data_IF_905027376105
#
_entry.id   IF_905027376105
#
_cell.length_a   1.000
_cell.length_b   1.000
_cell.length_c   1.000
_cell.angle_alpha   90.00
_cell.angle_beta   90.00
_cell.angle_gamma   90.00
#
_symmetry.space_group_name_H-M   'P 1'
#
loop_
_entity.id
_entity.type
_entity.pdbx_description
1 polymer ?
#
# COMPACT_ATOMS: atom_id res chain seq x y z
N UNK A 1 8.40 -13.50 24.44
CA UNK A 1 7.49 -13.29 23.51
C UNK A 1 6.77 -11.91 24.38
N UNK A 2 7.28 -10.58 24.18
CA UNK A 2 6.48 -9.32 24.11
C UNK A 2 5.12 -9.56 24.59
N UNK A 3 4.40 -9.17 25.83
CA UNK A 3 3.20 -9.43 26.06
C UNK A 3 2.87 -7.64 25.09
N UNK A 4 1.71 -8.18 24.39
CA UNK A 4 0.98 -7.16 23.86
C UNK A 4 0.37 -6.28 24.29
N UNK A 5 -0.01 -4.89 24.59
CA UNK A 5 -1.09 -4.03 25.65
C UNK A 5 -2.37 -4.82 25.24
N UNK A 6 -3.17 -5.18 26.17
CA UNK A 6 -4.53 -5.11 26.41
C UNK A 6 -5.27 -4.25 25.94
N UNK A 7 -6.26 -4.37 25.02
CA UNK A 7 -7.32 -3.52 24.21
C UNK A 7 -7.89 -2.96 25.55
N UNK A 8 -9.03 -1.10 25.51
CA UNK A 8 -9.44 -1.38 26.07
C UNK A 8 -11.14 -2.12 26.38
N UNK A 9 -11.92 -2.08 27.25
CA UNK A 9 -12.87 -2.68 27.06
C UNK A 9 -13.93 -1.91 25.54
N UNK A 10 -14.26 -0.99 25.75
CA UNK A 10 -15.09 -0.77 24.05
C UNK A 10 -14.66 -1.71 22.79
N UNK A 11 -12.69 -1.16 22.59
CA UNK A 11 -11.56 -2.06 21.82
C UNK A 11 -12.22 -3.51 21.51
N UNK A 12 -12.20 -4.16 22.84
CA UNK A 12 -12.84 -5.52 22.97
C UNK A 12 -14.26 -6.03 22.36
N UNK A 13 -14.98 -4.97 22.80
CA UNK A 13 -16.55 -5.42 22.21
C UNK A 13 -16.68 -5.41 20.97
N UNK A 14 -15.91 -4.40 20.01
CA UNK A 14 -15.99 -4.58 18.78
C UNK A 14 -14.82 -5.41 18.11
N UNK A 15 -13.71 -6.22 18.93
CA UNK A 15 -13.17 -7.18 18.52
C UNK A 15 -13.85 -8.41 18.57
N UNK A 16 -14.88 -8.28 19.46
CA UNK A 16 -15.68 -9.71 19.58
C UNK A 16 -17.17 -9.45 18.79
N UNK A 17 -17.44 -8.28 18.38
CA UNK A 17 -18.15 -8.53 17.48
C UNK A 17 -17.59 -8.74 15.94
N UNK A 18 -16.24 -8.58 15.65
CA UNK A 18 -16.08 -8.81 14.40
C UNK A 18 -16.03 -10.53 14.80
N UNK A 19 -15.25 -10.78 15.67
CA UNK A 19 -14.98 -12.64 16.18
C UNK A 19 -15.82 -13.31 15.37
N UNK A 20 -17.42 -12.69 16.06
CA UNK A 20 -18.91 -13.67 15.65
C UNK A 20 -18.86 -13.53 14.01
N UNK A 21 -18.55 -12.76 13.53
CA UNK A 21 -19.10 -12.04 11.93
C UNK A 21 -18.04 -13.48 11.47
N UNK A 22 -17.06 -13.71 11.84
CA UNK A 22 -15.80 -14.39 11.32
C UNK A 22 -16.18 -15.93 11.47
N UNK A 23 -16.78 -16.21 12.54
CA UNK A 23 -17.26 -17.48 13.71
C UNK A 23 -17.98 -17.94 12.14
N UNK A 24 -19.15 -16.81 12.11
CA UNK A 24 -20.38 -17.37 11.34
C UNK A 24 -19.92 -17.94 9.87
N UNK A 25 -18.92 -16.75 8.80
CA UNK A 25 -18.37 -17.08 7.58
C UNK A 25 -17.55 -18.50 7.78
N UNK A 26 -17.05 -18.74 9.19
CA UNK A 26 -16.42 -19.95 8.92
C UNK A 26 -17.79 -21.13 8.88
N UNK A 27 -18.23 -20.99 9.79
CA UNK A 27 -19.14 -22.46 9.90
C UNK A 27 -20.18 -22.25 8.34
N UNK A 28 -20.47 -21.13 8.13
CA UNK A 28 -21.14 -21.41 6.51
C UNK A 28 -20.37 -21.73 5.26
N UNK A 29 -19.33 -21.63 5.52
CA UNK A 29 -18.21 -22.40 4.45
C UNK A 29 -17.45 -23.64 5.23
N UNK A 30 -18.50 -24.38 5.64
CA UNK A 30 -18.15 -26.03 6.30
C UNK A 30 -16.98 -26.04 7.09
N UNK A 31 -16.50 -24.87 8.23
CA UNK A 31 -16.15 -24.93 9.28
C UNK A 31 -14.69 -24.52 8.85
N UNK A 32 -14.24 -23.85 7.75
CA UNK A 32 -12.63 -23.62 7.22
C UNK A 32 -12.78 -22.83 6.09
N UNK A 33 -12.45 -21.37 6.36
CA UNK A 33 -12.17 -20.42 5.05
C UNK A 33 -10.77 -20.09 5.52
N UNK A 34 -10.32 -19.75 3.48
CA UNK A 34 -9.23 -19.54 3.67
C UNK A 34 -7.96 -18.14 3.82
N UNK A 35 -7.34 -17.68 4.33
CA UNK A 35 -6.73 -16.87 5.06
C UNK A 35 -6.65 -15.21 4.09
N UNK A 36 -7.28 -15.73 3.22
CA UNK A 36 -7.42 -14.35 2.31
C UNK A 36 -8.64 -13.70 2.80
N UNK A 37 -9.65 -15.15 2.77
CA UNK A 37 -10.95 -13.99 3.32
C UNK A 37 -10.90 -13.92 4.43
N UNK A 38 -10.67 -14.57 5.50
CA UNK A 38 -10.39 -13.63 6.95
C UNK A 38 -9.74 -12.35 6.87
N UNK A 39 -8.12 -12.25 6.31
CA UNK A 39 -7.56 -11.10 6.60
C UNK A 39 -8.42 -10.23 5.92
N UNK A 40 -9.24 -10.27 4.58
CA UNK A 40 -10.17 -9.65 4.49
C UNK A 40 -11.32 -8.78 5.31
N UNK A 41 -11.86 -9.73 5.59
CA UNK A 41 -12.76 -9.46 7.07
C UNK A 41 -12.24 -8.70 7.82
N UNK A 42 -10.89 -9.32 8.45
CA UNK A 42 -10.11 -8.51 9.80
C UNK A 42 -9.66 -7.16 9.02
N UNK A 43 -9.32 -6.79 8.11
CA UNK A 43 -9.24 -5.60 7.81
C UNK A 43 -10.37 -4.64 7.24
N UNK A 44 -10.97 -5.46 6.27
CA UNK A 44 -12.17 -4.61 5.45
C UNK A 44 -13.62 -4.23 5.87
N UNK A 45 -14.13 -5.78 6.97
CA UNK A 45 -15.38 -5.79 7.12
C UNK A 45 -16.00 -4.28 7.94
N UNK A 46 -17.28 -4.25 6.76
CA UNK A 46 -18.04 -2.97 7.28
C UNK A 46 -18.29 -2.71 8.44
N UNK A 47 -17.50 -1.28 9.03
CA UNK A 47 -17.73 -1.16 10.36
C UNK A 47 -17.49 -1.62 11.66
N UNK A 48 -16.51 -2.37 11.33
CA UNK A 48 -15.65 -3.56 12.30
C UNK A 48 -14.52 -4.09 11.64
N UNK A 49 -13.88 -3.95 10.57
CA UNK A 49 -12.75 -4.63 10.19
C UNK A 49 -11.93 -3.26 10.15
N UNK A 50 -10.02 -3.54 10.33
CA UNK A 50 -9.38 -2.54 11.23
C UNK A 50 -9.21 -1.16 10.46
N UNK A 51 -9.01 -1.10 8.75
CA UNK A 51 -9.60 -0.01 8.10
C UNK A 51 -11.30 0.60 8.25
N UNK A 52 -12.28 -0.12 8.42
CA UNK A 52 -13.10 0.31 8.60
C UNK A 52 -13.90 0.85 9.75
N UNK A 53 -13.25 0.26 11.01
CA UNK A 53 -13.69 0.96 12.22
C UNK A 53 -13.21 2.13 12.66
N UNK A 54 -13.90 2.41 12.93
CA UNK A 54 -13.84 3.92 13.71
C UNK A 54 -12.58 4.57 14.57
N UNK A 55 -11.72 3.51 15.06
CA UNK A 55 -10.48 3.72 16.03
C UNK A 55 -9.58 4.70 15.30
N UNK A 56 -8.63 5.20 15.82
CA UNK A 56 -7.28 6.34 15.63
C UNK A 56 -6.28 5.03 15.32
N UNK A 57 -5.98 5.26 13.72
CA UNK A 57 -4.63 4.19 13.40
C UNK A 57 -3.86 4.74 12.77
N UNK A 58 -3.67 6.21 12.39
CA UNK A 58 -2.93 6.39 11.90
C UNK A 58 -2.01 8.07 12.71
N UNK A 59 -1.02 7.90 12.51
CA UNK A 59 -0.13 9.35 13.31
C UNK A 59 0.83 8.58 14.56
N UNK A 60 0.77 9.80 15.35
CA UNK A 60 2.02 9.35 16.52
C UNK A 60 1.05 8.11 17.59
N UNK A 61 -0.31 8.42 17.44
CA UNK A 61 -1.11 7.93 18.59
C UNK A 61 -2.06 6.64 17.39
N UNK A 62 -1.57 6.17 16.69
CA UNK A 62 -1.96 5.03 15.55
C UNK A 62 -0.91 4.04 15.71
N UNK A 63 -0.82 2.80 15.14
CA UNK A 63 -0.28 1.57 15.67
C UNK A 63 0.72 1.25 14.27
N UNK A 64 1.05 2.47 12.91
CA UNK A 64 2.10 3.00 12.23
C UNK A 64 2.53 4.12 12.22
N UNK A 65 3.25 4.42 11.09
CA UNK A 65 3.22 5.98 11.15
C UNK A 65 4.10 5.91 9.66
N UNK A 66 3.27 6.27 8.19
CA UNK A 66 3.83 5.90 6.71
C UNK A 66 4.57 7.20 6.25
N UNK A 67 4.93 6.98 5.48
CA UNK A 67 6.00 7.95 4.80
C UNK A 67 5.73 9.41 4.42
N UNK A 68 4.06 10.00 4.28
CA UNK A 68 3.54 10.53 4.39
C UNK A 68 3.48 11.74 5.89
N UNK A 69 3.29 10.55 6.51
CA UNK A 69 2.82 10.96 8.07
C UNK A 69 4.27 11.60 8.70
N UNK A 70 5.29 10.98 8.20
CA UNK A 70 6.56 11.47 8.59
C UNK A 70 7.33 12.96 7.92
N UNK A 71 7.03 13.32 7.04
CA UNK A 71 7.38 14.36 6.24
C UNK A 71 6.79 15.02 5.23
N UNK A 72 5.83 16.37 4.97
CA UNK A 72 5.31 16.38 4.13
C UNK A 72 6.65 16.98 2.90
N UNK A 73 7.98 16.91 3.05
CA UNK A 73 9.03 16.19 1.88
C UNK A 73 8.46 14.91 0.93
N UNK A 74 8.18 14.48 1.55
CA UNK A 74 7.82 13.02 0.72
C UNK A 74 6.48 13.39 -0.18
N UNK A 75 5.32 13.55 -0.06
CA UNK A 75 4.45 14.19 -1.09
C UNK A 75 4.46 15.58 -1.81
N UNK A 76 5.83 16.63 -1.18
CA UNK A 76 6.28 17.62 -2.35
C UNK A 76 7.05 16.54 -3.40
N UNK A 77 7.95 15.89 -2.66
CA UNK A 77 9.02 15.29 -3.46
C UNK A 77 7.84 14.56 -5.00
N UNK A 78 6.97 13.45 -4.59
CA UNK A 78 5.82 13.05 -5.43
C UNK A 78 5.42 14.55 -6.38
N UNK A 79 5.36 15.43 -5.70
CA UNK A 79 4.64 17.06 -6.59
C UNK A 79 5.57 16.69 -8.09
N UNK A 80 6.73 16.99 -7.51
CA UNK A 80 8.00 16.92 -8.83
C UNK A 80 7.57 16.05 -9.92
N UNK A 81 7.59 14.99 -10.08
CA UNK A 81 7.01 13.38 -10.27
C UNK A 81 5.61 13.82 -11.08
N UNK A 82 4.97 13.67 -10.18
CA UNK A 82 3.24 14.28 -10.84
C UNK A 82 3.51 15.31 -11.70
N UNK A 83 4.14 17.11 -11.45
CA UNK A 83 3.66 17.73 -11.96
C UNK A 83 4.80 17.78 -13.73
N UNK A 84 5.81 16.68 -14.15
CA UNK A 84 6.54 16.19 -15.09
C UNK A 84 5.61 15.53 -16.00
N UNK A 85 4.29 14.77 -15.46
CA UNK A 85 3.39 14.03 -16.65
C UNK A 85 2.83 15.05 -16.52
N UNK A 86 1.99 15.80 -15.71
CA UNK A 86 1.24 16.88 -15.65
C UNK A 86 1.41 17.50 -16.99
N UNK A 87 2.64 18.33 -17.02
CA UNK A 87 3.22 19.23 -17.81
C UNK A 87 3.20 18.64 -19.38
N UNK A 88 3.83 17.34 -19.47
CA UNK A 88 3.72 16.87 -20.52
C UNK A 88 2.08 16.57 -21.62
N UNK A 89 1.31 15.82 -20.43
CA UNK A 89 -0.26 16.09 -20.73
C UNK A 89 -0.90 17.30 -21.00
N UNK A 90 -0.29 18.15 -20.75
CA UNK A 90 -0.96 20.22 -20.93
C UNK A 90 -0.30 20.46 -22.29
N UNK A 91 1.02 19.84 -22.61
CA UNK A 91 1.23 20.09 -24.24
C UNK A 91 0.73 19.49 -25.34
N UNK A 92 0.65 18.08 -25.08
CA UNK A 92 -0.42 17.18 -25.63
C UNK A 92 -1.54 17.87 -25.67
N UNK A 93 -2.51 18.91 -25.05
CA UNK A 93 -3.50 19.18 -24.91
C UNK A 93 -4.62 18.70 -24.17
N UNK A 94 -3.83 17.78 -22.78
CA UNK A 94 -5.04 17.22 -22.28
C UNK A 94 -4.56 17.46 -20.65
N UNK A 95 -6.32 17.62 -19.82
CA UNK A 95 -6.43 18.12 -18.76
C UNK A 95 -6.01 16.73 -17.84
N UNK A 96 -4.84 16.95 -17.28
CA UNK A 96 -4.49 15.37 -16.75
C UNK A 96 -5.05 15.42 -15.28
N UNK A 97 -5.57 14.93 -14.96
CA UNK A 97 -6.09 13.99 -13.40
C UNK A 97 -5.19 13.79 -12.21
N UNK A 98 -5.55 13.52 -11.09
CA UNK A 98 -4.60 12.69 -9.94
C UNK A 98 -5.28 11.60 -9.41
N UNK A 99 -5.04 10.82 -9.51
CA UNK A 99 -5.90 9.45 -9.10
C UNK A 99 -5.12 8.93 -7.73
N UNK A 100 -5.52 8.87 -6.08
CA UNK A 100 -4.91 8.20 -5.10
C UNK A 100 -5.44 7.72 -4.52
N UNK A 101 -4.95 5.68 -4.62
CA UNK A 101 -5.53 5.01 -3.71
C UNK A 101 -5.20 5.05 -2.62
N UNK A 102 -6.60 4.99 -1.34
CA UNK A 102 -6.11 4.61 -0.42
C UNK A 102 -5.67 5.94 0.15
N UNK A 103 -6.05 6.89 0.51
CA UNK A 103 -5.18 8.12 0.76
C UNK A 103 -5.16 8.37 2.38
N UNK A 104 -5.61 7.59 3.30
CA UNK A 104 -5.29 7.44 4.43
C UNK A 104 -5.81 8.30 5.65
N UNK A 105 -5.35 9.40 5.85
CA UNK A 105 -5.81 10.62 6.66
C UNK A 105 -5.89 11.94 5.64
N UNK A 106 -5.15 11.98 4.49
CA UNK A 106 -5.50 12.85 3.65
C UNK A 106 -4.38 13.54 3.40
N UNK A 107 -2.97 13.29 4.38
CA UNK A 107 -1.63 14.00 4.33
C UNK A 107 -0.95 14.02 3.09
N UNK A 108 -0.98 13.04 2.38
CA UNK A 108 -0.20 12.91 1.06
C UNK A 108 -0.63 13.83 0.02
N UNK A 109 -2.56 13.80 -0.17
CA UNK A 109 -3.24 14.51 -0.98
C UNK A 109 -2.74 16.14 -0.58
N UNK A 110 -3.24 16.46 0.87
CA UNK A 110 -3.05 17.74 0.89
C UNK A 110 -1.86 18.49 0.59
N UNK A 111 -0.36 17.99 1.01
CA UNK A 111 1.42 18.35 0.80
C UNK A 111 1.69 17.73 -0.36
N UNK A 112 0.79 17.51 -1.57
CA UNK A 112 1.35 17.14 -2.87
C UNK A 112 0.63 18.31 -3.47
N UNK A 113 -0.90 18.25 -3.27
CA UNK A 113 -1.86 19.61 -3.67
C UNK A 113 -1.00 21.38 -3.84
N UNK A 114 -0.91 21.33 -2.48
CA UNK A 114 -0.41 22.46 -2.00
C UNK A 114 1.06 22.65 -2.41
N UNK A 115 2.07 21.59 -2.64
CA UNK A 115 3.11 21.84 -3.73
C UNK A 115 3.12 22.17 -5.06
N UNK A 116 2.19 21.43 -5.46
CA UNK A 116 1.64 21.71 -7.15
C UNK A 116 1.05 23.06 -7.34
N UNK A 117 0.12 23.66 -6.55
CA UNK A 117 0.25 24.97 -6.38
C UNK A 117 1.01 25.91 -6.55
N UNK A 118 1.89 26.17 -5.14
CA UNK A 118 3.17 26.59 -5.23
C UNK A 118 4.05 26.77 -6.71
N UNK A 119 4.29 25.21 -7.07
CA UNK A 119 5.08 25.60 -8.61
C UNK A 119 4.15 25.58 -9.73
N UNK A 120 2.66 26.07 -9.22
CA UNK A 120 1.84 26.38 -10.83
C UNK A 120 1.69 25.57 -11.84
N UNK A 121 1.41 24.26 -11.28
CA UNK A 121 1.06 22.68 -12.29
C UNK A 121 -0.48 22.99 -12.08
N UNK A 122 -1.02 23.30 -13.13
CA UNK A 122 -2.40 22.87 -13.22
C UNK A 122 -2.86 21.32 -13.45
N UNK A 123 -3.90 20.99 -12.76
CA UNK A 123 -4.44 19.49 -13.11
C UNK A 123 -6.43 20.20 -13.08
N UNK A 124 -6.70 19.16 -13.01
CA UNK A 124 -8.10 18.85 -13.46
C UNK A 124 -8.91 18.90 -12.00
N UNK A 125 -8.84 17.21 -12.33
CA UNK A 125 -9.36 16.65 -10.31
C UNK A 125 -8.12 16.43 -9.99
N UNK A 126 -8.45 16.03 -8.43
CA UNK A 126 -7.65 15.14 -7.69
C UNK A 126 -9.03 13.78 -7.11
N UNK A 127 -9.03 13.02 -7.56
CA UNK A 127 -9.79 11.93 -7.28
C UNK A 127 -8.88 11.19 -5.69
N UNK A 128 -9.65 10.38 -4.89
CA UNK A 128 -9.11 9.57 -4.07
C UNK A 128 -10.15 8.31 -4.06
N UNK A 129 -9.64 7.05 -4.38
CA UNK A 129 -10.31 5.90 -4.06
C UNK A 129 -9.66 5.35 -2.96
N UNK A 130 -11.26 5.44 -1.84
CA UNK A 130 -11.01 4.83 -0.30
C UNK A 130 -12.42 4.12 -0.26
N UNK A 131 -11.91 3.03 0.48
CA UNK A 131 -13.15 1.98 1.31
C UNK A 131 -13.70 2.60 1.87
N UNK A 132 -12.97 2.91 3.57
CA UNK A 132 -13.38 2.95 4.37
C UNK A 132 -14.16 4.56 4.50
N UNK A 133 -15.42 4.40 4.70
CA UNK A 133 -16.28 5.75 5.04
C UNK A 133 -15.81 6.43 6.19
N UNK A 134 -15.25 5.64 7.29
CA UNK A 134 -14.48 6.71 8.54
C UNK A 134 -13.11 7.71 7.39
N UNK A 135 -12.47 6.78 7.35
CA UNK A 135 -11.12 7.65 6.21
C UNK A 135 -11.71 8.48 5.51
N UNK A 136 -12.56 8.21 4.63
CA UNK A 136 -13.69 9.41 3.72
C UNK A 136 -13.59 10.76 4.93
N UNK A 137 -14.30 10.59 5.71
CA UNK A 137 -14.55 11.46 6.57
C UNK A 137 -13.19 12.45 7.56
N UNK A 138 -12.14 11.24 7.52
CA UNK A 138 -11.49 11.77 8.27
C UNK A 138 -10.76 12.94 7.22
N UNK A 139 -10.50 12.23 5.94
CA UNK A 139 -9.87 13.20 4.36
C UNK A 139 -10.41 14.21 4.38
N UNK A 140 -11.97 14.37 4.22
CA UNK A 140 -12.79 15.42 4.20
C UNK A 140 -12.41 16.53 5.17
N UNK A 141 -12.64 16.42 5.91
CA UNK A 141 -12.15 17.16 7.43
C UNK A 141 -10.62 17.36 6.98
N UNK A 142 -9.89 16.77 7.36
CA UNK A 142 -8.35 17.01 7.05
C UNK A 142 -8.13 18.23 5.75
N UNK A 143 -8.53 17.44 5.09
CA UNK A 143 -8.41 18.59 3.27
C UNK A 143 -9.42 19.75 3.32
N UNK A 144 -10.30 19.76 3.95
CA UNK A 144 -10.95 21.11 4.06
C UNK A 144 -10.88 22.26 4.77
N UNK A 145 -9.97 21.75 5.92
CA UNK A 145 -9.13 22.54 7.00
C UNK A 145 -8.12 22.89 6.49
N UNK A 146 -7.27 22.52 5.71
CA UNK A 146 -5.88 22.76 5.51
C UNK A 146 -5.85 22.79 4.07
N UNK A 147 -6.66 23.02 2.66
CA UNK A 147 -6.33 23.38 1.83
C UNK A 147 -7.38 24.87 1.35
N UNK A 148 -7.00 25.56 0.38
CA UNK A 148 -7.45 26.59 -0.41
C UNK A 148 -8.85 26.03 -0.68
N UNK A 149 -10.02 27.01 -1.11
CA UNK A 149 -11.31 26.01 -1.44
C UNK A 149 -11.02 26.07 -2.81
N UNK A 150 -10.33 26.73 -3.18
CA UNK A 150 -10.17 26.08 -5.07
C UNK A 150 -9.01 24.92 -5.52
N UNK A 151 -8.49 24.69 -4.21
CA UNK A 151 -7.96 23.41 -4.21
C UNK A 151 -9.39 22.25 -3.49
N UNK A 152 -9.78 22.32 -2.77
CA UNK A 152 -10.35 21.80 -2.08
C UNK A 152 -11.84 21.48 -3.02
N UNK A 153 -12.51 22.36 -3.78
CA UNK A 153 -13.40 21.64 -5.00
C UNK A 153 -12.80 20.98 -6.03
N UNK A 154 -11.52 20.89 -6.51
CA UNK A 154 -11.34 19.73 -6.95
C UNK A 154 -11.19 18.29 -6.71
N UNK A 155 -11.41 18.18 -5.54
CA UNK A 155 -11.39 17.07 -4.92
C UNK A 155 -12.99 16.01 -4.99
N UNK A 156 -12.34 14.78 -5.45
CA UNK A 156 -13.73 13.85 -5.93
C UNK A 156 -13.55 12.24 -4.74
N UNK A 157 -14.12 12.36 -4.23
CA UNK A 157 -14.09 10.67 -3.63
C UNK A 157 -14.87 9.68 -4.65
N UNK A 158 -13.91 8.88 -4.90
CA UNK A 158 -14.96 7.53 -5.99
C UNK A 158 -15.14 6.65 -5.04
N UNK A 159 -16.48 5.92 -5.90
CA UNK A 159 -16.81 4.36 -5.30
C UNK A 159 -16.01 3.38 -5.70
N UNK A 160 -15.83 3.71 -7.16
CA UNK A 160 -15.15 2.37 -8.07
C UNK A 160 -14.23 3.40 -9.32
N UNK A 161 -13.21 3.05 -9.14
CA UNK A 161 -12.22 2.67 -10.59
C UNK A 161 -12.95 3.71 -11.97
N UNK A 162 -12.56 4.73 -12.19
CA UNK A 162 -13.19 5.42 -13.80
C UNK A 162 -12.88 4.53 -14.63
N UNK A 163 -14.01 4.23 -15.80
CA UNK A 163 -13.72 3.49 -16.64
C UNK A 163 -12.40 3.95 -17.78
N UNK A 164 -12.07 5.22 -18.07
CA UNK A 164 -11.21 5.88 -18.34
C UNK A 164 -10.41 7.18 -17.47
N UNK A 165 -9.44 7.05 -17.45
CA UNK A 165 -8.13 7.54 -16.77
C UNK A 165 -7.14 8.23 -17.91
N UNK A 166 -6.55 9.57 -17.43
CA UNK A 166 -5.99 10.13 -17.86
C UNK A 166 -5.02 11.19 -16.93
N UNK A 167 -3.85 10.65 -16.47
CA UNK A 167 -3.32 11.32 -15.58
C UNK A 167 -2.17 10.38 -14.96
N UNK A 168 -2.11 10.58 -13.63
CA UNK A 168 -1.34 10.14 -12.73
C UNK A 168 -1.88 9.61 -11.18
N UNK A 169 -1.62 7.67 -11.77
CA UNK A 169 -2.44 7.22 -10.48
C UNK A 169 -1.51 6.58 -9.49
N UNK A 170 -1.49 6.89 -8.43
CA UNK A 170 -0.45 7.00 -6.86
C UNK A 170 -1.45 5.86 -5.94
N UNK A 171 -0.59 4.79 -5.90
CA UNK A 171 -0.51 4.43 -4.25
C UNK A 171 0.49 4.02 -3.29
N UNK A 172 0.04 4.52 -2.12
CA UNK A 172 1.40 4.53 -1.20
C UNK A 172 1.35 3.23 0.00
N UNK A 173 1.77 2.65 0.63
CA UNK A 173 1.14 1.64 1.22
C UNK A 173 -0.52 1.09 1.07
N UNK A 174 -0.56 0.21 -0.35
CA UNK A 174 -1.95 -0.04 -0.22
C UNK A 174 -1.51 -2.08 -1.00
N UNK A 175 -0.83 -2.07 -1.07
CA UNK A 175 -0.03 -3.73 -1.92
C UNK A 175 -0.40 -4.59 -0.64
N UNK A 176 0.52 -4.32 0.41
CA UNK A 176 0.87 -4.79 1.58
C UNK A 176 -0.64 -5.41 2.26
N UNK A 177 -1.42 -4.30 2.04
CA UNK A 177 -2.62 -4.63 3.05
C UNK A 177 -3.77 -5.36 1.96
N UNK A 178 -3.89 -5.80 1.24
CA UNK A 178 -4.71 -6.66 0.02
C UNK A 178 -4.36 -8.40 0.73
N UNK A 179 -5.38 -8.60 0.37
CA UNK A 179 -5.42 -10.26 1.01
C UNK A 179 -4.47 -10.95 0.60
N UNK A 180 -3.83 -12.13 1.29
CA UNK A 180 -3.14 -12.72 0.82
C UNK A 180 -3.76 -14.38 0.90
N UNK A 181 -3.08 -15.25 0.43
CA UNK A 181 -3.28 -16.50 0.71
C UNK A 181 -1.94 -16.82 0.82
N UNK A 182 -1.81 -18.07 2.40
CA UNK A 182 -0.79 -18.06 2.40
C UNK A 182 -0.42 -19.91 2.06
N UNK A 183 0.07 -20.19 1.51
CA UNK A 183 0.93 -21.37 1.06
C UNK A 183 2.10 -22.08 1.55
N UNK A 184 2.07 -23.62 1.67
CA UNK A 184 2.66 -24.24 2.04
C UNK A 184 3.44 -25.32 1.40
N UNK A 185 4.51 -25.20 0.68
CA UNK A 185 5.27 -26.27 0.02
C UNK A 185 5.66 -27.67 0.98
N UNK A 186 5.13 -28.68 1.15
CA UNK A 186 5.45 -29.66 1.73
C UNK A 186 6.30 -30.48 0.57
N UNK A 187 6.62 -31.80 0.89
CA UNK A 187 7.62 -32.37 0.42
C UNK A 187 7.23 -33.23 -0.65
N UNK A 188 5.88 -33.62 -0.80
CA UNK A 188 5.12 -33.84 -2.41
C UNK A 188 4.35 -32.90 -2.71
N UNK A 189 3.22 -31.87 -1.72
CA UNK A 189 2.18 -31.60 -2.41
C UNK A 189 2.16 -29.70 -1.93
N UNK A 190 1.61 -29.27 -2.00
CA UNK A 190 1.14 -28.33 -1.80
C UNK A 190 -0.26 -27.37 -1.39
N UNK A 191 -0.04 -27.11 -0.51
CA UNK A 191 -1.35 -26.84 0.96
C UNK A 191 -1.65 -25.32 0.94
N UNK A 192 -2.52 -25.20 1.47
CA UNK A 192 -3.19 -23.83 2.09
C UNK A 192 -3.70 -23.68 2.97
N UNK A 193 -2.81 -22.69 4.09
CA UNK A 193 -3.37 -22.46 5.35
C UNK A 193 -4.64 -21.30 5.29
N UNK A 194 -5.47 -21.86 6.12
CA UNK A 194 -6.87 -21.03 6.54
C UNK A 194 -6.72 -21.56 8.06
N UNK A 195 -8.33 -20.62 8.43
CA UNK A 195 -8.65 -20.92 9.48
C UNK A 195 -9.91 -21.19 10.00
N UNK A 196 -9.97 -22.05 11.17
CA UNK A 196 -10.91 -22.46 11.85
C UNK A 196 -11.15 -22.18 12.81
N UNK A 197 -12.74 -22.55 13.29
CA UNK A 197 -12.83 -21.73 14.69
C UNK A 197 -13.25 -23.12 15.56
N UNK A 198 -13.18 -22.97 16.98
CA UNK A 198 -13.14 -24.02 18.02
C UNK A 198 -13.38 -22.83 19.18
N UNK A 199 -14.78 -23.44 20.06
CA UNK A 199 -14.97 -22.70 21.19
C UNK A 199 -14.64 -21.16 21.35
N UNK A 200 -14.81 -20.74 20.14
CA UNK A 200 -14.81 -18.88 20.36
C UNK A 200 -13.54 -18.76 19.82
N UNK A 201 -12.37 -19.76 19.35
CA UNK A 201 -10.66 -19.23 19.32
C UNK A 201 -10.89 -19.50 17.71
N UNK A 202 -9.62 -19.10 17.31
CA UNK A 202 -9.18 -19.26 15.49
C UNK A 202 -8.22 -19.98 16.15
N UNK A 203 -8.05 -20.93 14.94
CA UNK A 203 -6.84 -21.84 14.91
C UNK A 203 -6.59 -22.28 13.18
N UNK A 204 -5.21 -22.46 13.20
CA UNK A 204 -4.98 -22.39 11.81
C UNK A 204 -5.13 -23.74 11.37
N UNK A 205 -5.64 -24.12 10.31
CA UNK A 205 -5.90 -25.02 9.46
C UNK A 205 -5.60 -25.55 7.98
N UNK A 206 -4.22 -26.48 7.54
CA UNK A 206 -3.84 -26.75 6.55
C UNK A 206 -5.12 -27.24 5.83
N UNK A 207 -5.29 -27.36 4.15
CA UNK A 207 -5.92 -28.21 3.21
C UNK A 207 -5.30 -28.26 1.92
N UNK A 208 -5.40 -29.31 1.44
CA UNK A 208 -5.05 -29.31 -0.14
C UNK A 208 -5.04 -28.20 -0.77
N UNK A 209 -4.50 -27.42 -2.29
CA UNK A 209 -4.96 -26.26 -2.81
C UNK A 209 -5.43 -26.96 -3.99
N UNK A 210 -6.78 -26.61 -3.29
CA UNK A 210 -8.02 -26.66 -4.79
C UNK A 210 -7.87 -25.83 -5.94
N UNK A 211 -6.83 -24.49 -6.05
CA UNK A 211 -6.76 -23.13 -7.07
C UNK A 211 -5.60 -23.79 -7.94
N UNK A 212 -6.40 -24.13 -9.28
CA UNK A 212 -5.14 -24.75 -9.89
C UNK A 212 -4.09 -23.11 -10.74
N UNK A 213 -4.45 -21.96 -10.46
CA UNK A 213 -3.60 -20.93 -10.98
C UNK A 213 -2.47 -20.59 -9.26
N UNK A 214 -3.12 -20.75 -8.17
CA UNK A 214 -2.23 -20.50 -7.20
C UNK A 214 -1.23 -22.14 -7.22
N UNK A 215 -1.50 -22.70 -7.62
CA UNK A 215 -0.77 -24.49 -7.39
C UNK A 215 0.14 -24.10 -8.28
N UNK A 216 -0.25 -23.74 -9.63
CA UNK A 216 0.84 -23.73 -10.86
C UNK A 216 1.90 -22.26 -11.08
N UNK A 217 1.64 -21.47 -9.89
CA UNK A 217 2.24 -20.29 -9.15
C UNK A 217 3.27 -20.98 -8.52
N UNK A 218 2.65 -21.33 -7.30
CA UNK A 218 4.13 -22.15 -6.49
C UNK A 218 4.84 -23.14 -7.03
N UNK A 219 4.29 -23.52 -8.17
CA UNK A 219 5.54 -24.80 -9.13
C UNK A 219 6.55 -24.38 -9.98
N UNK A 220 6.31 -23.05 -10.47
CA UNK A 220 7.12 -22.02 -11.08
C UNK A 220 8.17 -21.39 -9.93
N UNK A 221 7.63 -21.40 -8.60
CA UNK A 221 8.49 -20.58 -8.00
C UNK A 221 9.48 -22.23 -7.44
N UNK A 222 9.96 -22.78 -7.36
CA UNK A 222 10.54 -24.12 -7.00
C UNK A 222 10.76 -24.29 -5.35
N UNK A 223 10.06 -23.90 -4.70
CA UNK A 223 10.82 -23.70 -3.42
C UNK A 223 10.92 -24.97 -2.81
N UNK A 224 11.85 -24.80 -1.45
CA UNK A 224 12.14 -25.96 -1.00
C UNK A 224 11.40 -26.38 -0.34
N UNK A 225 11.31 -27.46 0.21
CA UNK A 225 10.66 -28.65 1.29
C UNK A 225 10.21 -27.61 2.52
N UNK A 226 9.15 -27.47 3.02
CA UNK A 226 8.53 -27.09 4.45
C UNK A 226 9.02 -25.38 4.23
N UNK A 227 8.62 -24.72 3.15
CA UNK A 227 8.42 -23.41 2.93
C UNK A 227 7.08 -22.92 2.81
N UNK A 228 6.70 -21.68 3.60
CA UNK A 228 5.48 -20.93 3.35
C UNK A 228 5.49 -19.63 3.29
N UNK A 229 4.59 -19.24 2.04
CA UNK A 229 4.66 -17.95 1.84
C UNK A 229 3.52 -17.32 1.53
N UNK A 230 3.47 -15.73 1.11
CA UNK A 230 2.30 -15.46 1.05
C UNK A 230 1.97 -15.49 -0.96
N UNK A 231 0.70 -15.47 -1.25
CA UNK A 231 0.37 -15.12 -2.75
C UNK A 231 -0.31 -14.17 -2.54
N UNK A 232 -0.61 -12.82 -3.45
CA UNK A 232 -1.58 -11.86 -3.48
C UNK A 232 -1.97 -11.87 -4.89
N UNK A 233 -3.29 -12.46 -5.61
CA UNK A 233 -3.89 -12.52 -6.63
C UNK A 233 -4.31 -10.78 -6.44
N UNK A 234 -4.93 -10.79 -5.59
CA UNK A 234 -5.79 -9.53 -5.30
C UNK A 234 -5.02 -8.49 -6.25
N UNK A 235 -3.65 -8.24 -5.74
CA UNK A 235 -2.69 -6.95 -5.86
C UNK A 235 -2.40 -7.44 -7.20
N UNK A 236 -2.27 -8.43 -8.01
CA UNK A 236 -2.58 -8.10 -9.79
C UNK A 236 -3.67 -8.38 -10.35
N UNK A 237 -4.38 -8.26 -9.93
CA UNK A 237 -6.04 -7.68 -10.02
C UNK A 237 -6.25 -6.37 -9.70
N UNK A 238 -5.82 -5.96 -9.11
CA UNK A 238 -5.68 -4.37 -9.08
C UNK A 238 -5.01 -3.47 -9.72
N UNK A 239 -3.50 -3.97 -10.05
CA UNK A 239 -2.79 -3.54 -11.12
C UNK A 239 -3.29 -3.78 -12.53
N UNK A 240 -4.33 -4.89 -12.65
CA UNK A 240 -4.54 -5.02 -14.39
C UNK A 240 -5.67 -4.29 -14.48
N UNK A 241 -6.65 -4.11 -13.09
CA UNK A 241 -7.72 -2.93 -13.37
C UNK A 241 -7.42 -1.69 -13.41
N UNK A 242 -6.56 -1.44 -12.94
CA UNK A 242 -5.65 0.13 -13.23
C UNK A 242 -4.77 0.34 -14.38
N UNK A 243 -4.55 -0.73 -14.92
CA UNK A 243 -4.21 -0.80 -16.41
C UNK A 243 -5.31 -0.70 -17.29
N UNK A 244 -6.44 -1.37 -17.26
CA UNK A 244 -7.40 -0.72 -17.68
C UNK A 244 -8.21 0.68 -18.11
N UNK A 245 -8.13 0.84 -16.79
CA UNK A 245 -8.95 1.79 -16.80
C UNK A 245 -7.65 3.35 -17.19
N UNK A 246 -6.41 3.06 -16.84
CA UNK A 246 -5.26 3.79 -17.45
C UNK A 246 -5.45 4.33 -19.24
N UNK A 247 -5.59 5.40 -19.57
CA UNK A 247 -5.69 5.10 -21.08
C UNK A 247 -4.74 6.02 -21.36
N UNK A 248 -4.26 6.89 -20.71
CA UNK A 248 -2.70 7.99 -21.14
C UNK A 248 -2.08 8.58 -20.12
N UNK A 249 -0.84 8.19 -19.36
CA UNK A 249 -0.45 8.55 -17.90
C UNK A 249 0.74 7.49 -17.41
N UNK A 250 0.64 7.78 -16.07
CA UNK A 250 1.60 7.07 -15.20
C UNK A 250 0.84 6.29 -14.26
N UNK A 251 1.35 5.25 -14.00
CA UNK A 251 1.12 4.44 -12.51
C UNK A 251 2.64 4.12 -11.56
N UNK A 252 1.84 5.02 -10.23
CA UNK A 252 3.03 4.52 -9.76
C UNK A 252 2.55 3.85 -7.98
N UNK A 253 3.38 3.29 -8.05
CA UNK A 253 3.38 2.16 -6.96
C UNK A 253 4.70 2.10 -5.68
N UNK A 254 4.23 2.47 -4.76
CA UNK A 254 5.18 2.63 -3.50
C UNK A 254 4.84 1.50 -2.11
N UNK A 255 5.31 1.07 -1.91
CA UNK A 255 5.38 -0.44 -0.93
C UNK A 255 6.80 -1.22 -0.86
N UNK A 256 6.45 -1.53 0.73
CA UNK A 256 7.54 -2.64 1.13
C UNK A 256 7.93 -3.80 0.55
N UNK A 257 8.70 -4.57 0.27
CA UNK A 257 8.83 -5.88 -0.71
C UNK A 257 10.28 -5.93 -1.33
N UNK A 258 9.92 -6.93 -2.41
CA UNK A 258 11.03 -7.80 -2.78
C UNK A 258 11.08 -7.89 -4.39
N UNK A 259 11.75 -7.84 -5.20
CA UNK A 259 11.67 -8.75 -6.17
C UNK A 259 11.51 -10.34 -6.30
N UNK A 260 11.30 -11.21 -7.17
CA UNK A 260 11.24 -12.78 -6.62
C UNK A 260 12.17 -13.28 -6.35
N UNK A 261 13.44 -12.97 -6.73
CA UNK A 261 14.52 -13.66 -6.12
C UNK A 261 14.98 -14.00 -4.67
N UNK A 262 14.42 -12.52 -4.44
CA UNK A 262 14.89 -12.14 -2.79
C UNK A 262 13.55 -12.05 -2.18
N UNK A 263 12.37 -12.57 -2.56
CA UNK A 263 10.96 -12.64 -1.86
C UNK A 263 11.33 -14.02 -1.52
N UNK A 264 11.27 -14.77 -2.32
CA UNK A 264 11.05 -16.18 -2.10
C UNK A 264 12.93 -16.86 -1.82
N UNK A 265 13.85 -15.77 -0.93
CA UNK A 265 14.92 -16.14 -0.73
C UNK A 265 15.05 -17.91 0.16
N UNK A 266 15.75 -18.72 -0.47
CA UNK A 266 15.56 -20.05 0.73
C UNK A 266 16.01 -19.68 2.25
N UNK A 267 16.37 -18.65 2.91
CA UNK A 267 16.11 -18.35 4.35
C UNK A 267 14.95 -17.51 4.46
N UNK A 268 14.07 -17.12 3.88
CA UNK A 268 12.36 -16.63 4.46
C UNK A 268 11.72 -17.82 4.33
N UNK A 269 11.63 -18.57 4.77
CA UNK A 269 10.97 -19.74 5.15
C UNK A 269 9.77 -19.54 5.45
N UNK A 270 9.63 -18.63 6.36
CA UNK A 270 7.92 -18.46 7.17
C UNK A 270 7.18 -17.32 6.87
N UNK A 271 7.52 -16.99 5.50
CA UNK A 271 7.00 -15.71 4.85
C UNK A 271 7.42 -14.52 4.97
N UNK A 272 6.15 -13.43 5.03
CA UNK A 272 6.60 -11.96 5.30
C UNK A 272 5.50 -11.62 6.32
N UNK A 273 4.71 -12.08 6.22
CA UNK A 273 3.37 -11.68 6.99
C UNK A 273 3.67 -11.24 8.63
N UNK A 274 3.00 -9.89 8.66
CA UNK A 274 3.31 -9.25 9.65
C UNK A 274 1.76 -8.51 10.49
N UNK A 275 1.79 -8.65 11.88
CA UNK A 275 0.91 -7.74 12.37
C UNK A 275 1.70 -6.53 13.02
N UNK A 276 0.99 -5.19 13.19
CA UNK A 276 0.73 -4.44 13.81
C UNK A 276 0.11 -3.88 14.77
N UNK A 277 0.44 -3.70 16.05
CA UNK A 277 -0.53 -3.30 17.17
C UNK A 277 -0.32 -2.45 18.21
N UNK A 278 -0.51 -0.74 18.47
CA UNK A 278 0.03 0.09 19.07
C UNK A 278 1.44 0.28 18.94
N UNK A 279 2.44 0.39 18.07
CA UNK A 279 3.73 0.33 17.66
C UNK A 279 4.50 -1.18 18.28
N UNK A 280 3.56 -2.20 18.38
CA UNK A 280 4.36 -3.59 18.57
C UNK A 280 4.33 -3.80 17.06
N UNK A 281 4.93 -4.97 16.92
CA UNK A 281 4.88 -5.98 15.65
C UNK A 281 5.05 -7.64 16.19
N UNK A 282 4.16 -8.53 15.85
CA UNK A 282 4.17 -9.65 16.00
C UNK A 282 3.66 -10.15 15.05
N UNK A 283 4.11 -11.62 14.82
CA UNK A 283 3.72 -12.90 13.55
C UNK A 283 2.13 -13.48 14.11
N UNK A 284 0.75 -12.80 14.80
CA UNK A 284 -0.29 -13.96 15.05
C UNK A 284 -1.75 -12.73 14.81
N UNK A 285 -2.17 -12.92 13.43
CA UNK A 285 -3.32 -12.20 12.86
C UNK A 285 -4.79 -12.30 13.44
N UNK A 286 -4.55 -14.02 13.93
CA UNK A 286 -5.90 -14.21 14.91
C UNK A 286 -6.39 -13.47 16.44
N UNK A 287 -5.37 -12.82 16.44
CA UNK A 287 -5.93 -12.14 18.14
C UNK A 287 -6.38 -10.78 17.65
N UNK A 288 -6.77 -10.03 18.37
CA UNK A 288 -7.29 -8.59 18.53
C UNK A 288 -8.05 -8.15 17.12
N UNK A 289 -8.67 -9.11 16.40
CA UNK A 289 -9.76 -9.00 15.28
C UNK A 289 -10.09 -7.36 15.06
N UNK A 290 -9.75 -6.88 13.96
CA UNK A 290 -10.10 -5.58 13.58
C UNK A 290 -9.48 -4.19 14.63
N UNK A 291 -8.28 -5.00 15.15
CA UNK A 291 -7.98 -3.69 15.87
C UNK A 291 -6.40 -3.50 16.07
N UNK A 292 -6.01 -4.24 14.70
CA UNK A 292 -4.40 -4.62 14.60
C UNK A 292 -4.34 -5.11 12.96
N UNK A 293 -3.71 -3.78 12.57
CA UNK A 293 -2.80 -3.87 11.04
C UNK A 293 -2.47 -5.37 10.63
N UNK A 294 -2.28 -6.45 9.64
CA UNK A 294 -2.15 -7.09 8.74
C UNK A 294 -1.65 -6.92 7.22
N UNK A 295 -0.45 -7.27 7.39
CA UNK A 295 0.19 -6.94 6.32
C UNK A 295 1.01 -7.65 5.58
N UNK A 296 1.65 -8.18 4.31
CA UNK A 296 2.54 -8.64 3.93
C UNK A 296 3.23 -8.04 2.86
N UNK A 297 4.52 -8.07 2.59
CA UNK A 297 5.93 -7.97 1.81
C UNK A 297 5.22 -7.94 0.53
N UNK A 298 5.78 -7.33 -0.39
CA UNK A 298 5.03 -6.94 -1.73
C UNK A 298 6.08 -7.80 -2.99
N UNK A 299 5.31 -9.03 -3.56
CA UNK A 299 6.45 -9.24 -4.88
C UNK A 299 6.39 -8.54 -6.19
N UNK A 300 7.29 -7.71 -5.87
CA UNK A 300 7.42 -6.35 -7.20
C UNK A 300 7.50 -7.07 -8.70
N UNK A 301 8.19 -8.45 -8.91
CA UNK A 301 7.77 -8.82 -9.83
C UNK A 301 6.73 -9.21 -10.55
N UNK A 302 5.74 -10.01 -9.59
CA UNK A 302 4.56 -10.25 -9.81
C UNK A 302 3.29 -8.93 -10.40
N UNK A 303 4.19 -7.62 -9.97
CA UNK A 303 3.55 -6.69 -10.00
C UNK A 303 4.22 -6.20 -11.56
N UNK A 304 5.21 -6.23 -11.61
CA UNK A 304 5.71 -5.86 -12.79
C UNK A 304 4.96 -6.59 -14.28
N UNK A 305 4.96 -8.09 -13.87
CA UNK A 305 4.47 -8.91 -14.83
C UNK A 305 2.78 -8.62 -15.06
N UNK A 306 1.94 -8.43 -13.76
CA UNK A 306 0.90 -7.93 -14.03
C UNK A 306 0.58 -6.66 -14.86
N UNK A 307 1.59 -5.39 -14.77
CA UNK A 307 1.65 -4.80 -15.76
C UNK A 307 1.30 -4.67 -17.02
N UNK A 308 2.86 -5.12 -17.73
CA UNK A 308 2.83 -5.50 -18.66
C UNK A 308 2.20 -6.72 -19.12
N UNK A 309 1.54 -7.72 -18.89
CA UNK A 309 0.63 -8.25 -19.19
C UNK A 309 -1.55 -7.46 -19.60
N UNK A 310 -0.99 -6.06 -18.83
CA UNK A 310 -2.29 -5.69 -19.38
C UNK A 310 -1.92 -4.58 -20.33
N UNK A 311 -0.82 -4.41 -20.59
CA UNK A 311 -0.34 -3.16 -22.01
C UNK A 311 0.23 -2.00 -21.43
N UNK A 312 0.31 -1.44 -19.82
CA UNK A 312 1.92 -1.22 -19.03
C UNK A 312 3.42 -0.97 -19.83
N UNK A 313 3.39 -0.36 -20.17
CA UNK A 313 5.27 -0.75 -20.27
C UNK A 313 5.96 0.14 -18.79
N UNK A 314 6.74 -0.46 -18.22
CA UNK A 314 7.25 -0.82 -16.89
C UNK A 314 8.35 0.15 -17.71
N UNK A 315 8.46 1.53 -16.58
CA UNK A 315 9.02 2.80 -16.71
C UNK A 315 10.38 2.44 -15.89
N UNK A 316 10.33 1.74 -14.48
CA UNK A 316 11.71 1.70 -13.59
C UNK A 316 11.05 0.82 -12.11
N UNK A 317 12.09 0.47 -11.47
CA UNK A 317 12.06 -0.32 -10.45
C UNK A 317 13.20 0.33 -9.53
N UNK A 318 12.87 1.31 -8.20
CA UNK A 318 14.15 1.47 -7.81
C UNK A 318 13.62 1.25 -6.01
N UNK A 319 14.71 1.59 -4.97
CA UNK A 319 14.18 2.14 -3.90
C UNK A 319 13.99 3.67 -3.64
N UNK A 320 12.96 3.43 -2.54
CA UNK A 320 12.28 4.56 -2.09
C UNK A 320 13.17 5.63 -1.85
N UNK A 321 14.39 5.52 -1.42
CA UNK A 321 15.68 6.50 -1.38
C UNK A 321 16.32 7.00 -2.81
N UNK A 322 16.14 6.52 -3.52
CA UNK A 322 16.91 6.75 -4.61
C UNK A 322 16.03 7.43 -5.39
N UNK A 323 14.20 6.74 -5.34
CA UNK A 323 13.19 7.84 -5.90
C UNK A 323 13.21 8.83 -5.89
N UNK A 324 13.45 9.53 -3.88
CA UNK A 324 13.32 10.82 -3.92
C UNK A 324 14.27 11.80 -3.89
N UNK A 325 15.65 10.94 -4.14
CA UNK A 325 16.51 11.61 -4.57
C UNK A 325 16.33 12.17 -5.97
N UNK A 326 16.41 11.28 -6.73
CA UNK A 326 15.85 11.87 -8.20
C UNK A 326 14.96 12.63 -8.18
N UNK A 327 13.76 12.50 -7.81
CA UNK A 327 13.02 13.28 -7.80
C UNK A 327 13.46 14.85 -6.80
N UNK A 328 14.10 14.94 -6.30
CA UNK A 328 14.65 16.11 -5.74
C UNK A 328 14.34 16.76 -4.10
N UNK A 329 14.23 15.36 -3.12
CA UNK A 329 14.19 15.55 -1.99
C UNK A 329 15.58 16.48 -1.42
N UNK A 330 16.12 16.55 -1.92
CA UNK A 330 17.58 17.17 -1.11
C UNK A 330 17.35 18.57 -1.68
N UNK A 331 16.85 19.01 -3.08
CA UNK A 331 16.55 20.46 -3.30
C UNK A 331 15.67 20.94 -2.35
N UNK A 332 14.78 20.39 -2.11
CA UNK A 332 13.29 20.59 -0.97
C UNK A 332 14.05 20.81 0.33
N UNK A 333 14.91 19.92 0.73
CA UNK A 333 15.81 20.31 2.23
C UNK A 333 16.30 20.79 2.27
N UNK A 334 17.13 21.53 1.17
CA UNK A 334 18.00 22.81 1.12
C UNK A 334 17.57 24.24 1.29
N UNK A 335 16.23 24.12 0.36
CA UNK A 335 15.37 25.22 0.84
C UNK A 335 14.81 25.73 1.86
N UNK A 336 14.35 24.63 2.86
CA UNK A 336 13.64 24.17 4.36
C UNK A 336 15.01 24.94 5.27
N UNK A 337 16.25 25.01 4.38
CA UNK A 337 17.45 25.18 5.39
C UNK A 337 17.32 27.35 6.00
N UNK A 338 16.52 27.73 5.33
CA UNK A 338 15.96 28.96 5.48
C UNK A 338 15.75 29.39 7.15
N UNK A 339 14.97 28.39 7.12
CA UNK A 339 14.01 28.40 8.76
C UNK A 339 14.62 28.24 9.74
N UNK A 340 14.25 28.18 11.28
CA UNK A 340 15.05 28.61 12.33
C UNK A 340 15.80 27.01 12.43
N UNK A 341 16.98 26.62 13.00
CA UNK A 341 17.19 25.55 14.05
C UNK A 341 16.02 24.28 14.20
N UNK A 342 15.91 25.22 15.30
CA UNK A 342 14.67 24.68 15.76
C UNK A 342 13.18 23.94 14.66
N UNK A 343 13.13 24.74 13.90
CA UNK A 343 12.44 23.93 12.58
C UNK A 343 12.97 22.78 11.93
N UNK A 344 14.15 23.46 11.47
CA UNK A 344 15.00 22.71 10.24
C UNK A 344 15.14 21.50 10.57
N UNK A 345 16.37 21.06 11.98
CA UNK A 345 16.53 19.48 12.44
C UNK A 345 15.67 18.68 12.67
N UNK A 346 14.13 18.67 12.58
CA UNK A 346 13.26 17.94 12.50
C UNK A 346 12.45 17.67 11.30
N UNK A 347 13.06 18.31 10.64
CA UNK A 347 12.77 17.90 8.75
C UNK A 347 14.04 17.27 8.74
N UNK A 348 14.99 17.61 8.89
CA UNK A 348 16.43 16.55 8.67
C UNK A 348 15.92 15.24 9.16
N UNK A 349 15.23 15.21 10.43
CA UNK A 349 15.79 13.91 11.09
C UNK A 349 14.57 13.19 10.05
N UNK A 350 13.14 13.41 9.65
CA UNK A 350 12.22 13.05 9.12
C UNK A 350 12.47 12.60 7.88
N UNK A 351 13.71 13.47 6.64
CA UNK A 351 14.47 13.08 5.21
C UNK A 351 14.89 11.81 6.26
N UNK A 352 16.16 11.83 7.16
CA UNK A 352 16.67 10.34 7.07
C UNK A 352 15.80 9.30 7.53
N UNK A 353 14.69 9.40 7.89
CA UNK A 353 13.84 8.27 8.05
C UNK A 353 13.46 7.56 6.99
N UNK A 354 13.08 8.72 5.84
CA UNK A 354 12.50 8.48 4.71
C UNK A 354 13.61 7.81 3.78
N UNK A 355 15.02 7.94 3.61
CA UNK A 355 15.94 7.93 2.99
C UNK A 355 17.26 6.55 3.64
N UNK A 356 17.38 6.82 4.77
CA UNK A 356 17.90 5.70 5.67
C UNK A 356 17.64 4.18 4.99
N UNK A 357 18.27 3.77 4.56
CA UNK A 357 18.52 1.86 4.69
C UNK A 357 18.20 1.25 6.12
N UNK A 358 18.52 1.41 6.63
CA UNK A 358 18.25 0.50 8.06
C UNK A 358 16.75 0.79 8.13
N UNK A 359 15.94 1.99 7.64
CA UNK A 359 14.39 1.85 8.43
C UNK A 359 13.48 1.83 6.99
N UNK A 360 13.18 3.49 6.31
CA UNK A 360 12.31 3.09 5.40
C UNK A 360 13.15 3.05 3.80
N UNK A 361 14.43 3.37 3.63
CA UNK A 361 14.34 4.02 2.44
C UNK A 361 14.98 2.51 1.33
N UNK A 362 15.45 1.28 1.80
CA UNK A 362 15.42 0.31 0.78
C UNK A 362 14.74 -0.70 0.96
N UNK A 363 13.71 -0.66 2.36
CA UNK A 363 13.08 -1.37 2.49
C UNK A 363 11.79 -1.17 1.63
N UNK A 364 11.23 0.37 1.35
CA UNK A 364 10.27 0.10 0.77
C UNK A 364 10.67 0.57 -0.80
N UNK A 365 9.75 0.42 -2.06
CA UNK A 365 10.05 0.59 -3.06
C UNK A 365 9.05 1.02 -4.09
N UNK A 366 9.76 1.49 -5.32
CA UNK A 366 8.45 2.50 -5.92
C UNK A 366 8.89 2.00 -7.51
N UNK A 367 7.67 1.27 -7.89
CA UNK A 367 7.41 1.11 -9.05
C UNK A 367 6.92 1.30 -9.86
N UNK A 368 7.13 1.98 -11.55
CA UNK A 368 6.18 3.05 -12.24
C UNK A 368 6.37 2.41 -13.14
N UNK A 369 4.74 2.24 -13.84
CA UNK A 369 4.75 2.32 -14.88
C UNK A 369 3.69 3.15 -16.12
N UNK A 370 4.30 3.20 -17.38
CA UNK A 370 3.54 4.41 -18.85
C UNK A 370 2.66 3.79 -19.28
N UNK A 371 1.59 4.37 -19.69
CA UNK A 371 0.81 4.10 -21.07
C UNK A 371 0.86 5.41 -21.98
N UNK A 372 1.02 4.51 -23.11
CA UNK A 372 0.77 6.22 -24.60
C UNK A 372 1.14 7.42 -23.96
N UNK A 373 2.19 7.76 -23.34
CA UNK A 373 3.22 8.78 -22.59
C UNK A 373 4.85 8.60 -23.50
N UNK A 374 4.98 9.14 -23.93
CA UNK A 374 6.61 9.63 -24.40
C UNK A 374 7.36 10.62 -23.38
N UNK A 375 7.78 9.76 -22.12
CA UNK A 375 8.11 10.45 -21.11
C UNK A 375 9.60 9.80 -20.85
N UNK A 376 10.42 9.92 -19.56
CA UNK A 376 11.55 9.20 -18.91
C UNK A 376 11.09 10.14 -17.63
N UNK A 377 10.63 8.78 -16.54
CA UNK A 377 10.57 9.79 -15.27
C UNK A 377 11.45 10.13 -14.33
N UNK A 378 11.34 11.23 -13.84
CA UNK A 378 12.93 11.70 -13.13
C UNK A 378 13.16 10.96 -12.27
N UNK A 379 12.17 10.04 -11.35
CA UNK A 379 12.47 9.32 -10.15
C UNK A 379 12.97 8.03 -10.38
N UNK A 380 13.21 7.71 -11.34
CA UNK A 380 13.79 6.57 -12.27
C UNK A 380 15.50 6.76 -12.82
N UNK A 381 15.55 8.22 -13.02
CA UNK A 381 16.52 8.87 -14.08
C UNK A 381 18.26 8.14 -13.37
N UNK A 382 18.01 7.67 -12.24
CA UNK A 382 19.36 6.55 -12.02
C UNK A 382 18.98 5.45 -10.62
N UNK A 383 19.85 4.54 -10.80
CA UNK A 383 19.67 3.42 -9.96
C UNK A 383 18.62 2.84 -9.92
N UNK A 384 18.16 2.27 -11.16
CA UNK A 384 17.48 1.47 -11.68
C UNK A 384 17.44 0.29 -11.21
N UNK A 385 16.22 -0.61 -10.95
CA UNK A 385 16.64 -2.23 -10.37
C UNK A 385 15.72 -2.86 -11.31
N UNK A 386 14.96 -2.37 -12.66
CA UNK A 386 14.14 -3.41 -13.39
C UNK A 386 14.71 -4.43 -13.79
N UNK A 387 15.93 -4.65 -13.70
CA UNK A 387 17.17 -6.10 -14.12
C UNK A 387 16.75 -7.05 -13.22
N UNK A 388 16.56 -6.19 -11.93
CA UNK A 388 15.95 -7.96 -10.66
C UNK A 388 14.68 -8.34 -10.86
N UNK A 389 13.89 -7.97 -11.62
CA UNK A 389 12.53 -8.11 -11.40
C UNK A 389 12.22 -9.87 -11.83
#
# INVERSE_FOLDING_TARGET
MQTLPQPEADALVHSLALSKKIHQAIQNNHGWIRFADFMRMALYEPGLGYYSGGAKKFGLSGDFVTAPEISPLFARTLANQVAEVLQVLQIEGTQGDILELGAGTGRLAKDLLLELYKIGIPFHHYFILEVSAYLRNVQKVTLQAELPPELFEKIVWLDALPTEFYGVILGNEVLDALPVHILKQGQYDITELGVISDNDQFYWQEKSLDDANLAQFVEQLQLAENYTTEACPAASGLIASLAQALKKGVLLMIDYGFARAEYYHPQRRQGTLMCHYRHYSHDNPLLYLGLQDITAHVDFTRIAEAGINHGLTLEGFTTQAQFLINAGIMQLLEAANQDSSQVYLPVVAAVQKLLSPAEMGDLFKVIGFKKNLDLDLIGFSSGDKTHTL
#
